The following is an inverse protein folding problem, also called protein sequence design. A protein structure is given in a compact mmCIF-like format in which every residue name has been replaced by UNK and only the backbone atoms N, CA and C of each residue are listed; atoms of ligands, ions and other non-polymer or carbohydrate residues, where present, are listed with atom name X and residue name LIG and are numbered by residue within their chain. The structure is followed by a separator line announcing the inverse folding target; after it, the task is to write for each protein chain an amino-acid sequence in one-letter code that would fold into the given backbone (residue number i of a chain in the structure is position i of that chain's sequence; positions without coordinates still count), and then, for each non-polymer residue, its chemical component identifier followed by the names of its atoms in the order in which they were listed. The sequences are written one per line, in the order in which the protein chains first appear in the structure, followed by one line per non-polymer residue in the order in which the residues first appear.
data_IF_283390390402
#
_entry.id   IF_283390390402
#
_cell.length_a   1.000
_cell.length_b   1.000
_cell.length_c   1.000
_cell.angle_alpha   90.00
_cell.angle_beta   90.00
_cell.angle_gamma   90.00
#
_symmetry.space_group_name_H-M   'P 1'
#
loop_
_entity.id
_entity.type
_entity.pdbx_description
1 polymer ?
#
# COMPACT_ATOMS: atom_id res chain seq x y z
N UNK A 1 -22.16 22.47 29.27
CA UNK A 1 -20.80 22.80 29.07
C UNK A 1 -20.70 23.98 28.12
N UNK A 2 -19.90 24.52 27.88
CA UNK A 2 -19.67 25.83 26.85
C UNK A 2 -18.91 25.03 25.87
N UNK A 3 -19.69 24.77 24.75
CA UNK A 3 -18.96 24.48 23.36
C UNK A 3 -17.92 25.32 23.28
N UNK A 4 -16.67 24.36 23.00
CA UNK A 4 -15.27 25.16 22.47
C UNK A 4 -15.53 25.97 21.18
N UNK A 5 -14.84 27.49 21.65
CA UNK A 5 -14.57 28.32 19.63
C UNK A 5 -14.28 27.50 18.84
N UNK A 6 -13.26 26.74 19.13
CA UNK A 6 -12.56 26.26 18.11
C UNK A 6 -13.18 24.73 17.66
N UNK A 7 -14.31 23.79 18.01
CA UNK A 7 -15.07 22.93 17.40
C UNK A 7 -16.10 24.03 16.71
N UNK A 8 -17.07 24.89 17.22
CA UNK A 8 -17.55 26.08 16.07
C UNK A 8 -16.97 26.82 15.18
N UNK A 9 -15.99 26.53 15.42
CA UNK A 9 -15.17 27.08 13.88
C UNK A 9 -15.18 26.11 12.83
N UNK A 10 -14.30 25.10 13.35
CA UNK A 10 -14.49 23.68 12.21
C UNK A 10 -15.45 23.18 11.87
N UNK A 11 -16.88 23.51 12.84
CA UNK A 11 -18.01 23.24 12.58
C UNK A 11 -18.64 23.83 10.88
N UNK A 12 -18.20 25.07 11.34
CA UNK A 12 -18.88 26.20 10.48
C UNK A 12 -17.89 26.25 9.08
N UNK A 13 -16.55 25.63 9.66
CA UNK A 13 -15.56 25.83 8.00
C UNK A 13 -16.10 24.14 7.51
N UNK A 14 -16.43 23.40 8.01
CA UNK A 14 -17.10 22.15 7.24
C UNK A 14 -18.37 22.33 6.67
N UNK A 15 -19.37 22.70 7.00
CA UNK A 15 -20.73 23.70 6.42
C UNK A 15 -20.24 24.28 5.26
N UNK A 16 -18.90 25.48 5.12
CA UNK A 16 -18.91 25.80 4.06
C UNK A 16 -18.02 24.94 2.72
N UNK A 17 -17.84 23.68 3.28
CA UNK A 17 -17.12 22.76 1.95
C UNK A 17 -18.35 22.95 0.99
N UNK A 18 -19.48 22.96 1.28
CA UNK A 18 -20.69 22.75 0.46
C UNK A 18 -20.49 23.86 -1.04
N UNK A 19 -19.94 24.53 -0.56
CA UNK A 19 -19.51 25.84 -1.58
C UNK A 19 -18.88 24.99 -2.72
N UNK A 20 -19.18 25.29 -4.02
CA UNK A 20 -18.43 24.53 -5.74
C UNK A 20 -17.21 25.29 -6.35
N UNK A 21 -16.71 26.24 -5.41
CA UNK A 21 -15.25 26.63 -5.95
C UNK A 21 -14.32 26.00 -5.20
N UNK A 22 -13.64 25.72 -6.35
CA UNK A 22 -12.58 24.70 -6.09
C UNK A 22 -11.29 25.64 -4.88
N UNK A 23 -10.98 26.98 -4.81
CA UNK A 23 -10.63 27.80 -4.13
C UNK A 23 -10.80 28.24 -2.54
N UNK A 24 -12.52 28.37 -2.77
CA UNK A 24 -13.57 27.79 -1.27
C UNK A 24 -13.07 26.91 -0.57
N UNK A 25 -12.88 25.72 -1.18
CA UNK A 25 -12.37 24.15 -1.00
C UNK A 25 -11.24 23.90 -0.37
N UNK A 26 -9.92 25.17 -1.20
CA UNK A 26 -8.66 24.68 -0.58
C UNK A 26 -8.63 25.80 0.58
N UNK A 27 -9.04 27.09 0.80
CA UNK A 27 -8.75 28.00 1.62
C UNK A 27 -9.60 26.80 2.99
N UNK A 28 -11.11 26.29 3.03
CA UNK A 28 -11.50 25.80 4.27
C UNK A 28 -10.15 24.41 5.03
N UNK A 29 -10.34 24.10 3.49
CA UNK A 29 -8.75 23.01 4.09
C UNK A 29 -7.28 23.71 4.85
N UNK A 30 -6.79 24.82 4.13
CA UNK A 30 -5.86 25.46 4.90
C UNK A 30 -6.08 25.92 6.18
N UNK A 31 -7.63 26.50 6.33
CA UNK A 31 -8.29 26.68 7.89
C UNK A 31 -8.15 25.21 8.80
N UNK A 32 -8.83 24.80 8.10
CA UNK A 32 -8.80 23.10 9.06
C UNK A 32 -7.46 22.47 9.74
N UNK A 33 -6.51 23.01 8.83
CA UNK A 33 -4.88 22.57 9.09
C UNK A 33 -4.20 23.27 10.34
N UNK A 34 -4.60 25.05 9.45
CA UNK A 34 -4.08 25.71 10.35
C UNK A 34 -4.42 25.83 11.92
N UNK A 35 -5.76 25.78 12.14
CA UNK A 35 -6.36 24.95 13.61
C UNK A 35 -5.87 23.91 14.32
N UNK A 36 -5.67 23.13 13.41
CA UNK A 36 -5.08 21.47 13.84
C UNK A 36 -3.37 21.89 13.83
N UNK A 37 -2.70 22.87 13.78
CA UNK A 37 -1.83 23.29 14.24
C UNK A 37 -1.39 23.23 15.82
N UNK A 38 -2.37 24.49 16.22
CA UNK A 38 -2.41 24.72 18.00
C UNK A 38 -3.60 23.79 18.61
N UNK A 39 -4.59 22.85 17.95
CA UNK A 39 -5.59 22.32 18.90
C UNK A 39 -5.93 20.80 17.60
N UNK A 40 -5.32 19.94 17.51
CA UNK A 40 -5.04 18.96 16.54
C UNK A 40 -6.11 17.71 17.19
N UNK A 41 -5.90 17.69 18.49
CA UNK A 41 -7.21 16.44 18.88
C UNK A 41 -8.91 17.54 19.10
N UNK A 42 -9.01 18.78 19.25
CA UNK A 42 -10.06 19.07 19.25
C UNK A 42 -10.87 19.15 17.77
N UNK A 43 -9.94 19.40 16.66
CA UNK A 43 -10.04 19.18 15.30
C UNK A 43 -10.40 17.80 14.66
N UNK A 44 -9.35 16.96 15.09
CA UNK A 44 -9.98 15.92 14.46
C UNK A 44 -11.04 15.14 15.28
N UNK A 45 -11.02 15.28 16.42
CA UNK A 45 -12.86 15.01 17.04
C UNK A 45 -13.83 15.79 16.42
N UNK A 46 -13.71 16.88 16.25
CA UNK A 46 -14.86 17.85 15.43
C UNK A 46 -15.10 17.43 14.17
N UNK A 47 -14.26 17.19 13.10
CA UNK A 47 -14.41 16.18 11.93
C UNK A 47 -14.94 14.72 12.11
N UNK A 48 -14.23 14.08 12.86
CA UNK A 48 -15.39 12.43 13.12
C UNK A 48 -16.53 12.60 13.48
N UNK A 49 -16.91 13.79 14.34
CA UNK A 49 -18.18 14.11 15.14
C UNK A 49 -19.16 14.74 14.02
N UNK A 50 -18.45 15.42 12.97
CA UNK A 50 -19.08 15.86 11.62
C UNK A 50 -19.80 14.96 10.76
N UNK A 51 -18.45 14.37 10.23
CA UNK A 51 -18.56 12.90 8.79
C UNK A 51 -19.66 11.55 9.44
N UNK A 52 -19.73 11.61 10.77
CA UNK A 52 -20.88 10.89 11.56
C UNK A 52 -22.18 11.50 11.29
N UNK A 53 -22.43 12.44 11.47
CA UNK A 53 -23.50 13.56 11.64
C UNK A 53 -24.36 13.58 9.77
N UNK A 54 -22.86 13.51 9.38
CA UNK A 54 -23.80 13.90 7.74
C UNK A 54 -23.59 12.84 7.31
N UNK A 55 -24.04 11.71 7.21
CA UNK A 55 -23.80 10.08 6.07
C UNK A 55 -23.68 10.82 5.32
N UNK A 56 -25.00 11.13 4.64
CA UNK A 56 -25.59 11.66 2.96
C UNK A 56 -24.31 12.76 2.59
N UNK A 57 -23.49 13.47 3.26
CA UNK A 57 -22.63 14.13 2.42
C UNK A 57 -22.05 13.75 1.23
N UNK A 58 -22.16 14.82 0.22
CA UNK A 58 -21.23 14.18 -1.48
C UNK A 58 -19.68 13.90 -1.03
N UNK A 59 -19.35 12.94 -1.57
CA UNK A 59 -17.81 12.61 -1.21
C UNK A 59 -16.70 13.41 -1.78
N UNK A 60 -16.88 14.96 -2.89
CA UNK A 60 -16.10 15.80 -2.76
C UNK A 60 -15.88 16.80 -1.58
N UNK A 61 -17.12 17.15 -0.57
CA UNK A 61 -16.82 17.37 0.64
C UNK A 61 -16.43 16.76 1.83
N UNK A 62 -16.56 15.39 2.10
CA UNK A 62 -15.91 13.88 2.61
C UNK A 62 -14.64 14.40 2.57
N UNK A 63 -13.88 13.95 1.09
CA UNK A 63 -12.47 14.40 0.84
C UNK A 63 -11.87 15.78 1.45
N UNK A 64 -12.27 16.65 1.33
CA UNK A 64 -11.66 18.10 1.78
C UNK A 64 -11.36 17.42 3.29
N UNK A 65 -12.72 17.50 3.56
CA UNK A 65 -12.22 17.14 5.50
C UNK A 65 -11.27 15.71 5.89
N UNK A 66 -11.31 14.97 5.13
CA UNK A 66 -10.41 13.82 5.13
C UNK A 66 -8.59 14.14 5.14
N UNK A 67 -8.79 14.84 3.86
CA UNK A 67 -7.66 15.73 3.69
C UNK A 67 -6.51 16.45 4.54
N UNK A 68 -8.08 17.33 5.34
CA UNK A 68 -7.51 17.85 6.73
C UNK A 68 -6.71 16.91 7.49
N UNK A 69 -7.77 15.68 8.11
CA UNK A 69 -7.29 15.03 9.03
C UNK A 69 -6.27 14.56 8.83
N UNK A 70 -5.92 14.02 7.54
CA UNK A 70 -4.66 13.37 7.20
C UNK A 70 -3.31 14.10 7.42
N UNK A 71 -3.35 15.48 7.37
CA UNK A 71 -2.21 16.71 7.42
C UNK A 71 -2.34 16.86 8.56
N UNK A 72 -3.45 17.13 9.54
CA UNK A 72 -3.35 17.14 10.93
C UNK A 72 -2.78 16.27 12.07
N UNK A 73 -3.18 15.05 11.38
CA UNK A 73 -2.44 13.94 12.21
C UNK A 73 -1.04 13.78 11.73
N UNK A 74 -0.28 13.71 10.63
CA UNK A 74 0.79 13.59 10.17
C UNK A 74 1.23 14.59 10.30
N UNK A 75 1.25 16.26 10.93
CA UNK A 75 1.93 17.23 11.23
C UNK A 75 2.03 16.99 12.77
N UNK A 76 1.05 16.31 13.82
CA UNK A 76 0.88 16.24 15.15
C UNK A 76 1.54 14.81 15.55
N UNK A 77 1.52 13.94 14.62
CA UNK A 77 1.25 12.68 15.15
C UNK A 77 2.58 12.00 16.67
N UNK A 78 3.52 12.92 16.67
CA UNK A 78 4.41 12.83 18.02
C UNK A 78 3.44 12.89 19.32
N UNK A 79 2.87 13.71 19.16
CA UNK A 79 2.36 14.20 20.50
C UNK A 79 0.91 14.04 20.70
N UNK A 80 0.21 13.60 19.32
CA UNK A 80 -1.38 13.01 19.70
C UNK A 80 -1.41 11.91 20.24
N UNK A 81 -2.51 11.83 21.31
CA UNK A 81 -2.85 10.87 22.40
C UNK A 81 -3.88 10.22 21.80
N UNK A 82 -3.63 8.45 22.39
CA UNK A 82 -4.11 7.32 22.04
C UNK A 82 -5.70 7.10 21.88
N UNK A 83 -6.44 7.79 22.52
CA UNK A 83 -7.94 8.12 22.21
C UNK A 83 -8.34 8.88 21.01
N UNK A 84 -7.80 9.92 20.85
CA UNK A 84 -7.85 10.72 19.31
C UNK A 84 -7.34 9.63 18.55
N UNK A 85 -6.35 9.56 18.50
CA UNK A 85 -5.81 8.39 17.68
C UNK A 85 -6.83 7.11 17.16
N UNK A 86 -7.30 6.62 18.03
CA UNK A 86 -8.78 5.41 18.05
C UNK A 86 -9.39 5.93 17.31
N UNK A 87 -10.36 7.32 17.52
CA UNK A 87 -11.49 7.72 17.14
C UNK A 87 -10.96 8.06 15.37
N UNK A 88 -10.06 8.51 15.03
CA UNK A 88 -9.43 8.78 13.81
C UNK A 88 -9.02 7.32 12.76
N UNK A 89 -8.68 6.29 13.82
CA UNK A 89 -8.68 4.99 12.87
C UNK A 89 -9.58 4.67 12.77
N UNK A 90 -10.50 4.28 13.52
CA UNK A 90 -11.68 3.84 13.30
C UNK A 90 -12.79 4.58 11.90
N UNK A 91 -13.02 5.56 12.06
CA UNK A 91 -13.30 6.89 11.27
C UNK A 91 -12.73 6.25 9.82
N UNK A 92 -11.81 6.45 9.65
CA UNK A 92 -10.84 6.33 8.23
C UNK A 92 -11.18 5.20 7.38
N UNK A 93 -11.30 3.73 8.75
CA UNK A 93 -11.58 2.50 8.20
C UNK A 93 -12.80 2.43 8.17
N UNK A 94 -13.56 2.82 8.25
CA UNK A 94 -14.86 2.96 8.07
C UNK A 94 -15.31 3.61 6.58
N UNK A 95 -14.67 4.86 6.53
CA UNK A 95 -14.78 6.27 5.39
C UNK A 95 -14.19 5.13 4.24
N UNK A 96 -13.23 4.37 4.54
CA UNK A 96 -12.35 3.63 3.75
C UNK A 96 -13.56 2.50 2.51
N UNK A 97 -14.12 1.83 3.96
CA UNK A 97 -14.54 0.89 3.09
C UNK A 97 -16.51 0.63 3.14
N UNK A 98 -16.72 1.93 3.54
CA UNK A 98 -18.41 2.15 3.39
C UNK A 98 -18.84 2.00 2.19
N UNK A 99 -18.45 2.28 1.16
CA UNK A 99 -18.86 1.58 -0.14
C UNK A 99 -18.26 0.36 -0.57
N UNK A 100 -19.27 -0.49 -1.26
CA UNK A 100 -18.46 -1.62 -1.83
C UNK A 100 -18.00 -1.09 -3.50
N UNK A 101 -18.78 -0.33 -4.23
CA UNK A 101 -18.23 0.67 -5.44
C UNK A 101 -16.48 1.25 -5.34
N UNK A 102 -15.84 1.22 -6.17
CA UNK A 102 -14.28 2.18 -5.65
C UNK A 102 -14.65 3.56 -6.25
N UNK A 103 -14.48 4.51 -5.16
CA UNK A 103 -14.66 5.40 -5.32
C UNK A 103 -13.00 6.37 -5.35
N UNK A 104 -12.41 6.49 -5.90
CA UNK A 104 -11.06 6.18 -5.64
C UNK A 104 -10.17 6.91 -4.91
N UNK A 105 -10.62 8.98 -5.06
CA UNK A 105 -10.42 9.82 -4.28
C UNK A 105 -10.85 9.88 -2.72
N UNK A 106 -12.22 9.66 -2.65
CA UNK A 106 -12.68 9.44 -1.34
C UNK A 106 -12.08 8.29 -0.12
N UNK A 107 -11.95 7.08 -0.94
CA UNK A 107 -11.22 5.94 0.15
C UNK A 107 -9.76 5.96 0.17
N UNK A 108 -9.08 6.84 -0.97
CA UNK A 108 -7.69 7.16 -0.79
C UNK A 108 -7.56 8.27 -0.16
N UNK A 109 -8.21 8.91 0.28
CA UNK A 109 -8.34 9.84 1.69
C UNK A 109 -8.35 9.36 2.88
N UNK A 110 -8.91 8.62 2.51
CA UNK A 110 -8.98 7.72 4.08
C UNK A 110 -8.44 7.18 4.04
N UNK A 111 -7.94 6.22 3.68
CA UNK A 111 -6.47 5.01 3.54
C UNK A 111 -5.90 5.91 3.80
N UNK A 112 -5.04 7.10 3.33
CA UNK A 112 -4.08 8.22 3.65
C UNK A 112 -4.28 8.74 4.95
N UNK A 113 -5.64 9.16 5.92
CA UNK A 113 -5.46 9.26 7.64
C UNK A 113 -5.12 7.83 8.16
N UNK A 114 -5.31 6.45 7.93
CA UNK A 114 -4.95 5.17 8.12
C UNK A 114 -3.08 5.31 8.22
N UNK A 115 -2.32 5.51 7.27
CA UNK A 115 -1.48 5.82 6.81
C UNK A 115 -0.30 6.73 7.50
N UNK A 116 -0.98 8.00 7.78
CA UNK A 116 -0.68 8.61 8.64
C UNK A 116 -0.64 8.48 10.22
N UNK A 117 -1.66 7.70 10.38
CA UNK A 117 -1.84 7.38 11.73
C UNK A 117 -1.18 6.00 11.96
N UNK A 118 -0.79 5.04 10.91
CA UNK A 118 0.21 4.10 11.40
C UNK A 118 1.15 4.30 11.61
N UNK A 119 2.42 5.52 11.19
CA UNK A 119 3.57 5.56 11.08
C UNK A 119 3.79 5.87 12.98
N UNK A 120 2.98 6.10 13.90
CA UNK A 120 3.28 5.68 15.12
C UNK A 120 2.20 4.62 15.94
N UNK A 121 0.89 4.56 14.98
CA UNK A 121 0.12 3.88 15.94
C UNK A 121 -0.40 2.58 15.02
N UNK A 122 0.86 1.59 14.67
CA UNK A 122 0.79 0.93 13.65
C UNK A 122 -0.21 -0.35 13.93
N UNK A 123 0.16 -0.46 15.58
CA UNK A 123 -0.94 -1.50 16.00
C UNK A 123 -2.26 -1.08 16.10
N UNK A 124 -2.77 -0.54 16.55
CA UNK A 124 -4.14 -0.05 16.58
C UNK A 124 -4.76 -0.21 15.38
N UNK A 125 -3.89 0.82 14.01
CA UNK A 125 -4.21 0.73 12.89
C UNK A 125 -4.33 -0.85 12.06
N UNK A 126 -3.82 -1.27 12.46
CA UNK A 126 -3.97 -3.04 12.16
C UNK A 126 -4.75 -4.21 13.06
N UNK A 127 -4.81 -3.46 14.51
CA UNK A 127 -6.40 -4.17 15.09
C UNK A 127 -7.25 -3.67 14.59
N UNK A 128 -7.50 -2.53 13.42
CA UNK A 128 -8.92 -2.53 13.20
C UNK A 128 -8.61 -3.16 11.53
N UNK A 129 -7.71 -2.33 11.23
CA UNK A 129 -8.19 -2.84 9.58
C UNK A 129 -8.38 -4.46 9.29
N UNK A 130 -7.43 -5.00 10.37
CA UNK A 130 -7.23 -6.38 10.18
C UNK A 130 -8.56 -7.03 9.93
N UNK A 131 -9.70 -6.62 11.16
CA UNK A 131 -11.04 -6.81 11.33
C UNK A 131 -12.04 -7.45 9.75
N UNK A 132 -11.39 -6.14 9.03
CA UNK A 132 -12.19 -6.13 7.53
C UNK A 132 -11.04 -6.95 6.54
N UNK A 133 -10.49 -7.40 6.91
CA UNK A 133 -9.26 -8.53 6.31
C UNK A 133 -9.80 -10.45 6.26
N UNK A 134 -10.46 -10.54 5.93
CA UNK A 134 -10.94 -12.20 6.63
C UNK A 134 -10.74 -13.06 5.30
N UNK A 135 -9.92 -14.59 6.00
CA UNK A 135 -9.63 -15.81 5.27
C UNK A 135 -10.84 -15.93 4.56
N UNK A 136 -10.25 -16.23 3.17
CA UNK A 136 -11.53 -16.77 1.78
C UNK A 136 -12.27 -16.00 1.33
N UNK A 137 -12.38 -14.44 1.60
CA UNK A 137 -13.44 -12.97 1.36
C UNK A 137 -12.46 -12.21 0.28
N UNK A 138 -12.34 -12.21 -0.81
CA UNK A 138 -11.57 -11.01 -1.43
C UNK A 138 -12.24 -9.44 -0.22
N UNK A 139 -11.03 -8.35 -0.08
CA UNK A 139 -11.23 -7.73 0.73
C UNK A 139 -11.54 -6.47 -0.26
N UNK A 140 -12.10 -5.50 1.03
CA UNK A 140 -11.97 -4.47 -0.31
C UNK A 140 -10.49 -3.76 -0.83
N UNK A 141 -10.78 -3.36 -2.28
CA UNK A 141 -9.62 -2.71 -2.80
C UNK A 141 -8.58 -1.85 -2.04
N UNK A 142 -8.81 -0.66 -1.29
CA UNK A 142 -8.26 -0.05 -0.71
C UNK A 142 -7.69 -0.43 0.82
N UNK A 143 -8.34 -1.84 1.34
CA UNK A 143 -7.56 -2.21 2.38
C UNK A 143 -6.17 -3.06 2.25
N UNK A 144 -6.09 -3.75 0.82
CA UNK A 144 -4.74 -4.08 0.41
C UNK A 144 -3.57 -2.49 0.03
N UNK A 145 -4.15 -1.91 -0.58
CA UNK A 145 -3.54 -0.59 -0.70
C UNK A 145 -2.98 -0.24 0.40
N UNK A 146 -3.82 0.19 1.41
CA UNK A 146 -3.94 0.64 2.78
C UNK A 146 -2.43 0.05 3.19
N UNK A 147 -2.22 -1.53 3.31
CA UNK A 147 -1.50 -2.69 3.89
C UNK A 147 -0.05 -2.55 2.77
N UNK A 148 0.17 -2.33 1.26
CA UNK A 148 1.35 -1.49 0.55
C UNK A 148 1.54 0.11 0.97
N UNK A 149 0.85 0.76 1.28
CA UNK A 149 1.45 2.09 1.71
C UNK A 149 1.78 2.26 3.12
N UNK A 150 1.13 1.16 3.85
CA UNK A 150 2.01 1.31 5.57
C UNK A 150 2.87 0.37 5.72
N UNK A 151 3.30 -0.38 4.57
CA UNK A 151 4.61 -0.81 4.09
C UNK A 151 6.15 -0.21 3.70
N UNK A 152 5.28 1.22 3.01
CA UNK A 152 6.04 2.23 2.72
C UNK A 152 6.48 2.65 3.80
N UNK A 153 5.58 3.57 4.36
CA UNK A 153 5.30 4.71 5.39
C UNK A 153 6.62 3.92 6.68
N UNK A 154 5.93 3.02 6.94
CA UNK A 154 6.34 2.39 8.34
C UNK A 154 7.10 1.11 7.97
N UNK A 155 8.08 0.75 7.54
CA UNK A 155 8.59 -0.73 7.38
C UNK A 155 8.78 -1.49 8.74
N UNK A 156 9.54 -0.74 9.45
CA UNK A 156 9.51 -1.37 10.48
C UNK A 156 8.40 -1.90 11.68
N UNK A 157 7.23 -0.97 11.70
CA UNK A 157 6.02 -1.57 12.16
C UNK A 157 5.07 -2.65 11.46
N UNK A 158 5.33 -2.44 10.19
CA UNK A 158 4.73 -3.56 9.14
C UNK A 158 5.20 -4.58 8.85
N UNK A 159 5.97 -4.71 8.88
CA UNK A 159 6.99 -6.06 8.38
C UNK A 159 6.40 -7.15 9.49
N UNK A 160 6.79 -7.21 10.76
CA UNK A 160 6.11 -7.80 11.76
C UNK A 160 4.68 -8.64 11.47
N UNK A 161 3.85 -7.85 10.89
CA UNK A 161 2.67 -8.68 10.59
C UNK A 161 2.29 -9.36 8.80
N UNK A 162 3.80 -8.47 7.96
CA UNK A 162 3.40 -8.83 6.92
C UNK A 162 3.14 -11.06 6.42
N UNK A 163 4.06 -11.54 7.33
CA UNK A 163 3.64 -13.14 7.32
C UNK A 163 2.60 -13.32 7.40
N UNK A 164 1.46 -12.96 8.21
CA UNK A 164 0.29 -13.21 8.35
C UNK A 164 -0.67 -12.67 7.36
N UNK A 165 -0.35 -11.56 6.88
CA UNK A 165 -1.25 -11.21 6.11
C UNK A 165 -0.82 -12.28 4.67
N UNK A 166 0.20 -12.14 4.39
CA UNK A 166 0.96 -13.03 3.16
C UNK A 166 0.25 -14.20 3.45
N UNK A 167 0.34 -15.43 4.47
CA UNK A 167 -0.95 -16.40 4.00
C UNK A 167 -1.87 -15.99 4.18
N UNK A 168 -2.58 -15.16 4.80
CA UNK A 168 -4.16 -15.03 4.49
C UNK A 168 -4.83 -14.53 3.04
N UNK A 169 -3.54 -13.75 2.74
CA UNK A 169 -4.00 -13.21 0.88
C UNK A 169 -3.86 -13.95 -0.19
N UNK A 170 -2.64 -15.50 0.09
CA UNK A 170 -2.77 -16.52 -1.02
C UNK A 170 -4.49 -17.20 -1.61
N UNK A 171 -4.93 -17.62 -0.35
CA UNK A 171 -6.04 -17.93 -1.04
C UNK A 171 -6.69 -17.14 -2.47
N UNK A 172 -6.82 -15.62 -1.89
CA UNK A 172 -7.07 -14.68 -2.95
C UNK A 172 -7.08 -14.22 -3.66
N UNK A 173 -5.67 -14.52 -4.14
CA UNK A 173 -4.78 -14.56 -5.77
C UNK A 173 -5.64 -15.34 -6.75
N UNK A 174 -6.31 -16.52 -6.28
CA UNK A 174 -7.06 -17.83 -7.10
C UNK A 174 -8.30 -16.73 -7.32
N UNK A 175 -9.02 -16.29 -6.46
CA UNK A 175 -10.46 -15.38 -6.38
C UNK A 175 -10.60 -13.85 -7.54
N UNK A 176 -9.07 -13.38 -7.65
CA UNK A 176 -9.41 -12.08 -7.81
C UNK A 176 -9.71 -12.22 -9.53
N UNK A 177 -11.09 -11.97 -9.94
CA UNK A 177 -11.21 -11.80 -11.22
C UNK A 177 -10.55 -10.60 -12.24
N UNK A 178 -10.85 -9.24 -11.40
CA UNK A 178 -11.12 -8.27 -12.08
C UNK A 178 -9.59 -7.65 -11.69
N UNK A 179 -9.05 -6.70 -13.09
CA UNK A 179 -7.74 -6.73 -13.05
C UNK A 179 -7.41 -5.55 -12.34
N UNK A 180 -8.17 -4.77 -11.96
CA UNK A 180 -7.84 -3.82 -10.70
C UNK A 180 -7.63 -4.26 -9.28
N UNK A 181 -8.33 -5.52 -8.99
CA UNK A 181 -8.13 -6.28 -7.67
C UNK A 181 -6.61 -7.19 -7.88
N UNK A 182 -6.60 -7.57 -9.16
CA UNK A 182 -5.15 -8.36 -9.71
C UNK A 182 -3.99 -6.90 -9.34
N UNK A 183 -4.31 -5.98 -9.83
CA UNK A 183 -3.02 -4.72 -9.77
C UNK A 183 -2.72 -4.29 -8.27
N UNK A 184 -3.94 -4.41 -7.86
CA UNK A 184 -3.31 -3.96 -5.89
C UNK A 184 -3.29 -4.99 -5.51
N UNK A 185 -3.23 -6.00 -5.85
CA UNK A 185 -2.26 -7.36 -4.71
C UNK A 185 -0.95 -7.28 -5.54
N UNK A 186 -0.83 -6.87 -7.08
CA UNK A 186 0.34 -7.35 -7.43
C UNK A 186 0.97 -5.59 -6.73
N UNK A 187 0.88 -4.44 -6.53
CA UNK A 187 1.10 -3.39 -5.57
C UNK A 187 1.64 -3.61 -4.25
N UNK A 188 0.58 -4.83 -3.42
CA UNK A 188 0.84 -5.11 -2.37
C UNK A 188 2.22 -5.93 -2.07
N UNK A 189 2.08 -6.91 -3.30
CA UNK A 189 3.31 -7.64 -2.92
C UNK A 189 4.64 -7.11 -3.33
N UNK A 190 5.01 -6.22 -4.19
CA UNK A 190 6.06 -5.28 -4.84
C UNK A 190 6.39 -4.55 -3.32
N UNK A 191 5.46 -3.74 -2.38
CA UNK A 191 6.03 -2.97 -1.62
C UNK A 191 6.28 -3.66 0.08
N UNK A 192 5.42 -4.74 -0.07
CA UNK A 192 5.63 -5.93 1.03
C UNK A 192 7.24 -6.58 0.70
N UNK A 193 7.70 -6.91 -0.29
CA UNK A 193 8.77 -7.36 -0.89
C UNK A 193 10.05 -6.15 -0.37
N UNK A 194 9.90 -4.90 -0.97
CA UNK A 194 10.95 -4.06 -0.83
C UNK A 194 11.07 -4.21 0.82
N UNK A 195 9.91 -3.90 1.17
CA UNK A 195 9.47 -3.22 2.99
C UNK A 195 10.25 -4.26 3.56
N UNK A 196 10.42 -5.78 3.49
CA UNK A 196 10.73 -7.00 3.82
C UNK A 196 12.60 -6.55 3.64
N UNK A 197 12.69 -6.49 2.39
CA UNK A 197 14.57 -6.44 1.98
C UNK A 197 14.99 -5.22 2.98
N UNK A 198 14.15 -3.81 2.89
CA UNK A 198 14.57 -3.08 3.76
C UNK A 198 15.22 -2.99 5.21
N UNK A 199 14.06 -4.03 6.18
CA UNK A 199 13.73 -4.28 7.03
C UNK A 199 14.84 -5.03 7.81
N UNK A 200 15.34 -6.54 6.45
CA UNK A 200 16.83 -7.31 6.79
C UNK A 200 17.74 -5.85 6.45
N UNK A 201 17.60 -5.37 5.70
CA UNK A 201 19.09 -4.91 5.42
C UNK A 201 19.57 -3.53 6.82
N UNK A 202 18.72 -3.66 7.74
CA UNK A 202 18.59 -2.61 8.67
C UNK A 202 17.85 -3.07 10.18
N UNK A 203 18.57 -4.28 10.68
CA UNK A 203 18.11 -5.40 11.43
C UNK A 203 18.91 -4.52 13.04
N UNK A 204 19.86 -3.60 12.85
CA UNK A 204 20.21 -2.89 14.07
C UNK A 204 19.59 -1.98 14.60
N UNK A 205 18.33 -1.85 13.60
CA UNK A 205 17.46 -0.50 13.73
C UNK A 205 15.86 -1.11 14.06
N UNK A 206 16.11 -2.75 13.59
CA UNK A 206 14.87 -3.19 14.03
C UNK A 206 13.85 -3.23 15.37
N UNK A 207 12.60 -3.33 15.19
CA UNK A 207 12.19 -3.90 16.71
C UNK A 207 12.12 -4.85 17.15
N UNK A 208 12.10 -6.36 15.93
CA UNK A 208 12.54 -7.16 15.70
C UNK A 208 13.95 -7.58 15.25
N UNK A 209 14.78 -8.05 15.70
CA UNK A 209 16.33 -8.25 14.53
C UNK A 209 15.98 -9.96 14.20
N UNK A 210 15.09 -10.60 15.00
CA UNK A 210 15.24 -12.24 14.46
C UNK A 210 14.35 -12.51 13.16
N UNK A 211 13.43 -11.73 12.56
CA UNK A 211 13.09 -11.48 11.76
C UNK A 211 14.31 -12.11 10.57
N UNK A 212 13.63 -12.78 10.12
CA UNK A 212 14.63 -13.87 8.71
C UNK A 212 14.14 -13.75 7.23
N UNK A 213 14.37 -13.28 6.20
CA UNK A 213 14.56 -14.27 5.03
C UNK A 213 13.13 -15.00 4.78
N UNK A 214 14.05 -16.50 5.46
CA UNK A 214 12.94 -17.64 5.57
C UNK A 214 11.57 -17.31 5.61
N UNK A 215 11.44 -16.81 6.84
CA UNK A 215 9.88 -16.32 7.32
C UNK A 215 8.87 -16.10 6.05
N UNK A 216 9.03 -15.63 5.32
CA UNK A 216 8.39 -15.01 4.16
C UNK A 216 8.41 -15.81 2.71
N UNK A 217 9.48 -16.49 2.66
CA UNK A 217 10.41 -17.12 0.84
C UNK A 217 8.91 -18.08 0.96
N UNK A 218 8.41 -18.61 1.35
CA UNK A 218 7.20 -20.02 0.56
C UNK A 218 6.02 -18.76 0.23
N UNK A 219 5.58 -18.04 1.50
CA UNK A 219 4.48 -17.62 1.06
C UNK A 219 4.85 -16.47 -0.34
N UNK A 220 5.85 -15.62 -0.46
CA UNK A 220 6.32 -14.86 -1.64
C UNK A 220 6.61 -15.91 -2.75
N UNK A 221 7.48 -16.85 -2.89
CA UNK A 221 7.15 -17.85 -3.97
C UNK A 221 5.54 -18.00 -4.21
N UNK A 222 4.63 -18.45 -3.35
CA UNK A 222 3.32 -19.20 -3.77
C UNK A 222 2.71 -17.91 -4.79
N UNK A 223 2.58 -16.61 -4.15
CA UNK A 223 2.11 -15.43 -4.81
C UNK A 223 2.74 -15.55 -5.61
N UNK A 224 4.08 -15.02 -6.27
CA UNK A 224 5.33 -15.14 -7.44
C UNK A 224 4.86 -16.40 -8.71
N UNK A 225 4.16 -17.81 -8.43
CA UNK A 225 4.10 -18.47 -9.10
C UNK A 225 2.51 -18.39 -9.72
N UNK A 226 1.51 -17.43 -8.83
CA UNK A 226 0.71 -17.19 -9.45
C UNK A 226 0.72 -16.08 -10.45
N UNK A 227 1.27 -14.56 -10.07
CA UNK A 227 1.62 -13.78 -11.04
C UNK A 227 2.34 -14.21 -12.15
N UNK A 228 3.67 -14.98 -12.06
CA UNK A 228 4.42 -15.53 -13.32
C UNK A 228 3.53 -16.26 -14.48
N UNK A 229 2.81 -17.30 -13.99
CA UNK A 229 2.30 -17.93 -14.92
C UNK A 229 0.82 -17.92 -15.19
N UNK A 230 -0.28 -17.11 -14.38
CA UNK A 230 -1.13 -16.85 -14.74
C UNK A 230 -1.51 -15.83 -14.82
N UNK A 231 -0.44 -14.41 -13.97
CA UNK A 231 -1.26 -13.17 -14.52
C UNK A 231 -0.17 -12.26 -15.20
N UNK A 232 0.89 -12.71 -15.80
CA UNK A 232 1.96 -12.26 -16.91
C UNK A 232 1.28 -11.87 -17.73
N UNK A 233 0.61 -13.88 -18.43
CA UNK A 233 -0.14 -13.86 -19.67
C UNK A 233 -1.22 -12.59 -20.08
N UNK A 234 -1.74 -11.95 -19.56
CA UNK A 234 -3.02 -11.12 -19.78
C UNK A 234 -2.98 -10.00 -20.90
N UNK A 235 -3.54 -9.95 -21.27
CA UNK A 235 -3.47 -9.25 -22.47
C UNK A 235 -3.65 -7.79 -22.16
N UNK A 236 -3.77 -7.22 -21.10
CA UNK A 236 -4.45 -6.01 -20.34
C UNK A 236 -2.37 -5.62 -19.95
N UNK A 237 -2.66 -4.86 -20.67
CA UNK A 237 -0.82 -4.27 -20.27
C UNK A 237 -0.64 -3.39 -18.94
N UNK A 238 -1.61 -2.90 -18.34
CA UNK A 238 -1.17 -2.13 -17.26
C UNK A 238 -1.11 -3.24 -15.78
N UNK A 239 -1.77 -4.56 -16.36
CA UNK A 239 -1.93 -5.83 -15.27
C UNK A 239 -0.39 -6.00 -15.59
N UNK A 240 0.15 -6.54 -16.53
CA UNK A 240 1.41 -7.03 -16.64
C UNK A 240 2.28 -5.90 -16.43
N UNK A 241 2.42 -4.89 -16.21
CA UNK A 241 3.28 -4.34 -15.66
C UNK A 241 2.89 -4.43 -14.32
N UNK A 242 2.25 -3.91 -13.68
CA UNK A 242 2.18 -3.67 -12.17
C UNK A 242 2.85 -6.14 -12.35
N UNK A 243 2.76 -6.67 -12.56
CA UNK A 243 2.96 -7.94 -12.26
C UNK A 243 4.53 -7.76 -12.37
N UNK A 244 5.49 -7.33 -13.29
CA UNK A 244 6.49 -7.16 -13.66
C UNK A 244 7.13 -6.25 -12.17
N UNK A 245 6.14 -5.23 -12.07
CA UNK A 245 6.95 -4.00 -10.75
C UNK A 245 7.21 -5.07 -9.62
N UNK A 246 6.35 -6.36 -9.50
CA UNK A 246 6.11 -7.17 -8.24
C UNK A 246 7.25 -8.21 -8.11
N UNK A 247 7.72 -8.49 -9.26
CA UNK A 247 8.50 -9.79 -9.51
C UNK A 247 9.73 -9.26 -8.93
N UNK A 248 10.18 -7.85 -9.77
CA UNK A 248 11.75 -7.75 -9.40
C UNK A 248 12.04 -7.98 -8.13
N UNK A 249 11.36 -7.35 -7.04
CA UNK A 249 11.81 -7.32 -5.35
C UNK A 249 11.79 -8.42 -5.17
N UNK A 250 9.99 -9.71 -5.43
CA UNK A 250 9.76 -10.74 -4.68
C UNK A 250 10.81 -11.79 -4.81
N UNK A 251 11.69 -11.91 -6.12
CA UNK A 251 12.78 -12.33 -6.84
C UNK A 251 14.24 -12.41 -5.45
N UNK A 252 14.02 -11.20 -4.57
CA UNK A 252 14.94 -11.57 -3.40
C UNK A 252 14.75 -12.47 -2.17
N UNK A 253 13.35 -12.46 -2.01
CA UNK A 253 12.82 -12.60 -1.33
C UNK A 253 12.70 -14.71 -1.50
N UNK A 254 12.48 -15.43 -2.30
CA UNK A 254 12.05 -16.52 -3.15
C UNK A 254 13.12 -17.56 -2.29
N UNK A 255 12.96 -18.42 -2.06
CA UNK A 255 13.92 -19.68 -1.72
C UNK A 255 15.03 -20.06 -2.77
N UNK A 256 16.08 -20.20 -2.52
CA UNK A 256 17.20 -20.47 -3.70
C UNK A 256 17.34 -20.89 -4.78
N UNK A 257 17.04 -22.40 -3.78
CA UNK A 257 16.52 -23.30 -5.09
C UNK A 257 15.53 -22.85 -6.07
N UNK A 258 14.35 -22.26 -5.95
CA UNK A 258 13.25 -21.97 -6.54
C UNK A 258 13.08 -20.98 -7.41
N UNK A 259 14.24 -19.98 -7.14
CA UNK A 259 14.61 -18.95 -8.07
C UNK A 259 15.48 -19.37 -9.03
N UNK A 260 16.40 -20.74 -8.83
CA UNK A 260 17.25 -21.24 -10.01
C UNK A 260 16.36 -21.81 -10.83
N UNK A 261 15.62 -22.69 -9.76
CA UNK A 261 14.21 -23.32 -11.28
C UNK A 261 14.01 -22.30 -12.44
N UNK A 262 13.01 -21.50 -11.33
CA UNK A 262 12.81 -20.18 -12.66
C UNK A 262 13.02 -19.84 -13.52
N UNK A 263 14.70 -19.23 -13.59
CA UNK A 263 15.55 -18.72 -14.00
C UNK A 263 15.36 -18.72 -15.41
N UNK A 264 15.43 -20.04 -16.39
CA UNK A 264 15.19 -20.15 -17.18
C UNK A 264 14.04 -19.93 -17.85
N UNK A 265 12.78 -19.75 -17.33
CA UNK A 265 11.53 -19.41 -17.91
C UNK A 265 11.37 -17.62 -17.33
N UNK A 266 11.94 -17.31 -16.18
CA UNK A 266 11.90 -15.90 -15.88
C UNK A 266 12.39 -14.99 -17.02
N UNK A 267 13.68 -15.62 -17.28
CA UNK A 267 14.86 -14.49 -17.67
C UNK A 267 13.92 -13.84 -19.09
N UNK A 268 13.87 -14.99 -19.79
CA UNK A 268 13.22 -15.12 -21.14
C UNK A 268 11.73 -14.50 -21.46
N UNK A 269 11.02 -14.67 -20.38
CA UNK A 269 9.32 -14.09 -19.89
C UNK A 269 9.63 -12.51 -19.77
N UNK A 270 10.22 -11.53 -18.70
CA UNK A 270 10.98 -10.31 -18.66
C UNK A 270 11.39 -9.93 -19.86
N UNK A 271 12.50 -10.73 -21.01
CA UNK A 271 12.79 -10.03 -21.64
C UNK A 271 11.84 -10.29 -22.55
N UNK A 272 10.94 -11.11 -23.38
CA UNK A 272 9.87 -11.39 -24.15
C UNK A 272 8.74 -9.86 -23.94
N UNK A 273 8.92 -8.92 -22.82
CA UNK A 273 8.01 -7.53 -22.57
C UNK A 273 8.53 -6.23 -23.11
N UNK A 274 10.20 -6.23 -23.66
CA UNK A 274 10.82 -5.49 -24.06
C UNK A 274 10.06 -5.09 -25.72
N UNK A 275 9.70 -6.23 -26.37
CA UNK A 275 8.98 -6.60 -27.45
C UNK A 275 7.40 -5.67 -27.90
N UNK A 276 7.30 -5.95 -26.80
CA UNK A 276 5.43 -5.39 -26.54
C UNK A 276 4.81 -3.91 -25.81
N UNK A 277 6.14 -3.43 -26.94
CA UNK A 277 5.71 -1.38 -26.16
C UNK A 277 4.82 -1.25 -24.43
N UNK A 278 6.58 -2.12 -23.66
CA UNK A 278 6.36 -2.03 -22.63
C UNK A 278 7.14 -0.43 -21.62
N UNK A 279 6.62 0.31 -20.89
CA UNK A 279 7.13 0.99 -20.11
C UNK A 279 8.91 0.20 -19.78
N UNK A 280 9.67 0.50 -20.90
CA UNK A 280 11.02 -0.10 -20.52
C UNK A 280 11.79 -0.14 -18.86
N UNK A 281 11.41 1.26 -18.59
CA UNK A 281 12.28 1.39 -17.41
C UNK A 281 11.53 0.28 -16.22
N UNK A 282 10.51 -0.12 -16.22
CA UNK A 282 10.20 -1.02 -15.33
C UNK A 282 10.52 -2.40 -15.41
N UNK A 283 10.48 -2.68 -16.80
CA UNK A 283 10.96 -4.49 -17.11
C UNK A 283 12.41 -4.25 -16.75
N UNK A 284 13.14 -3.06 -17.19
CA UNK A 284 14.41 -3.07 -17.07
C UNK A 284 15.02 -3.09 -15.43
N UNK A 285 14.32 -2.11 -14.60
CA UNK A 285 14.22 -2.30 -13.02
C UNK A 285 13.90 -3.85 -12.31
N UNK A 286 12.75 -4.41 -12.92
CA UNK A 286 12.70 -5.18 -12.15
C UNK A 286 13.92 -6.61 -13.08
N UNK A 287 14.13 -6.27 -14.31
CA UNK A 287 15.33 -7.27 -14.56
C UNK A 287 16.81 -7.38 -13.85
N UNK A 288 16.93 -5.77 -13.40
CA UNK A 288 18.06 -5.95 -12.96
C UNK A 288 18.68 -6.64 -11.28
N UNK A 289 16.98 -6.42 -10.55
CA UNK A 289 16.58 -6.98 -9.46
C UNK A 289 16.27 -8.37 -9.61
N UNK A 290 16.16 -8.88 -10.49
CA UNK A 290 16.13 -10.25 -10.39
C UNK A 290 17.31 -10.87 -10.76
N UNK A 291 17.99 -10.12 -11.76
CA UNK A 291 19.64 -10.90 -12.04
C UNK A 291 20.41 -10.45 -10.32
N UNK A 292 20.00 -9.56 -9.58
CA UNK A 292 21.16 -9.16 -8.45
C UNK A 292 20.53 -10.05 -7.73
N UNK A 293 19.47 -10.77 -7.52
CA UNK A 293 19.34 -11.74 -6.77
C UNK A 293 19.37 -12.94 -7.01
N UNK A 294 19.24 -13.30 -8.90
CA UNK A 294 20.27 -14.34 -8.97
C UNK A 294 21.75 -14.77 -8.92
N UNK A 295 22.29 -13.46 -8.64
CA UNK A 295 23.74 -13.14 -8.81
C UNK A 295 24.34 -13.43 -6.78
N UNK A 296 23.20 -12.82 -6.37
CA UNK A 296 23.50 -12.92 -4.39
C UNK A 296 23.39 -14.51 -4.13
N UNK A 297 22.42 -15.60 -4.68
CA UNK A 297 22.32 -17.09 -4.53
C UNK A 297 23.29 -17.49 -5.18
N UNK A 298 23.89 -17.04 -5.92
CA UNK A 298 25.53 -17.86 -6.60
C UNK A 298 24.69 -18.58 -7.90
N UNK A 299 24.34 -18.58 -8.50
CA UNK A 299 23.08 -19.41 -9.56
C UNK A 299 24.15 -19.80 -10.84
N UNK A 300 24.59 -20.69 -11.10
CA UNK A 300 25.10 -21.08 -12.08
C UNK A 300 23.74 -21.60 -13.60
N UNK A 301 22.96 -21.03 -13.13
CA UNK A 301 21.45 -21.34 -14.22
C UNK A 301 21.53 -20.04 -14.68
N UNK A 302 22.21 -18.59 -14.59
CA UNK A 302 22.24 -17.50 -15.11
C UNK A 302 22.96 -17.73 -16.02
N UNK A 303 24.42 -18.46 -16.17
CA UNK A 303 25.15 -18.40 -17.01
C UNK A 303 24.31 -19.00 -18.34
N UNK A 304 23.58 -19.67 -18.45
CA UNK A 304 22.66 -20.48 -19.93
C UNK A 304 22.10 -19.03 -20.47
N UNK A 305 22.08 -18.11 -19.99
CA UNK A 305 20.97 -17.27 -20.18
C UNK A 305 21.51 -16.04 -20.52
N UNK A 306 22.54 -15.97 -20.56
CA UNK A 306 23.99 -14.50 -20.86
C UNK A 306 23.79 -14.46 -22.29
N UNK A 307 23.58 -15.58 -23.59
CA UNK A 307 23.38 -15.04 -24.81
C UNK A 307 22.08 -14.22 -24.83
N UNK A 308 21.01 -14.49 -24.05
CA UNK A 308 19.79 -14.08 -24.74
C UNK A 308 19.76 -12.96 -24.19
N UNK A 309 20.36 -12.36 -22.65
CA UNK A 309 20.47 -11.33 -22.13
C UNK A 309 21.29 -9.85 -23.04
N UNK A 310 22.19 -10.58 -23.71
CA UNK A 310 23.06 -10.22 -24.03
C UNK A 310 22.56 -9.76 -25.68
N UNK A 311 21.82 -10.74 -26.27
CA UNK A 311 21.28 -10.50 -27.97
C UNK A 311 19.96 -9.63 -27.65
N UNK A 312 19.40 -9.92 -26.31
CA UNK A 312 18.12 -8.53 -26.20
C UNK A 312 18.74 -6.81 -25.82
N UNK A 313 19.61 -7.01 -24.79
CA UNK A 313 19.59 -5.15 -24.53
C UNK A 313 21.02 -4.97 -25.10
N UNK A 314 21.71 -5.72 -25.84
CA UNK A 314 22.38 -4.96 -26.82
C UNK A 314 22.63 -5.30 -28.31
N UNK A 315 21.44 -5.13 -28.80
CA UNK A 315 21.29 -5.34 -30.43
C UNK A 315 22.82 -4.95 -30.91
N UNK A 316 23.50 -5.68 -31.81
CA UNK A 316 24.06 -5.41 -33.07
C UNK A 316 23.16 -4.27 -33.92
#
# INVERSE_FOLDING_TARGET
MTESRVKKTAVALMDATTDKDPLVQEQIYNALCYLGESEPEEILNSCDEYLRQHDKLAYPHRIVILKAMEAVVKNNIAYLDKSTAKIVIFLASNEMTKSKEIICDWQQAASNVLVAAGTRFINKVMEEVLTKFQPGILPHYFIMQTFANLSVSNVFGMVPFLNSILGTMLPMLGMAKQDNMKSVFCYALQHFSESIQEYLANLDKAPDPTVRKDTFSNEIFNAYDVLFHIWLQSREAKLRLAVVKALGPMSHLMPSEKLEEQLPKLVPGILALYKKHAEAFYVTKSLCQILEASVNVGSRTLDTQLDALLNTLHPQ
#
